data_IF_378654859071
#
_entry.id   IF_378654859071
#
_cell.length_a   1.000
_cell.length_b   1.000
_cell.length_c   1.000
_cell.angle_alpha   90.00
_cell.angle_beta   90.00
_cell.angle_gamma   90.00
#
_symmetry.space_group_name_H-M   'P 1'
#
loop_
_entity.id
_entity.type
_entity.pdbx_description
1 polymer ?
#
# COMPACT_ATOMS: atom_id res chain seq x y z
N UNK A 1 63.43 9.41 -21.92
CA UNK A 1 61.91 9.73 -22.87
C UNK A 1 61.16 9.21 -22.29
N UNK A 2 59.80 10.22 -21.51
CA UNK A 2 58.83 10.20 -21.40
C UNK A 2 57.69 9.09 -21.93
N UNK A 3 57.35 8.00 -21.70
CA UNK A 3 55.81 7.24 -21.59
C UNK A 3 54.82 8.06 -21.31
N UNK A 4 53.85 8.41 -21.93
CA UNK A 4 52.89 9.01 -21.23
C UNK A 4 51.58 7.67 -21.54
N UNK A 5 51.26 7.10 -20.20
CA UNK A 5 50.71 6.39 -19.90
C UNK A 5 48.86 7.14 -19.74
N UNK A 6 48.22 6.88 -20.53
CA UNK A 6 46.63 8.09 -20.53
C UNK A 6 45.78 6.98 -19.47
N UNK A 7 45.38 7.51 -17.77
CA UNK A 7 44.12 6.87 -17.36
C UNK A 7 43.42 7.30 -17.93
N UNK A 8 42.10 6.22 -18.88
CA UNK A 8 40.70 6.20 -18.97
C UNK A 8 40.21 5.99 -18.02
N UNK A 9 39.58 6.70 -17.12
CA UNK A 9 38.62 6.79 -16.16
C UNK A 9 37.34 6.17 -16.66
N UNK A 10 36.79 5.50 -16.60
CA UNK A 10 35.50 4.60 -16.94
C UNK A 10 34.44 5.40 -15.77
N UNK A 11 33.79 6.35 -16.08
CA UNK A 11 32.98 6.71 -14.88
C UNK A 11 32.05 5.74 -14.94
N UNK A 12 31.56 4.37 -14.63
CA UNK A 12 30.54 3.58 -14.64
C UNK A 12 29.61 4.27 -14.00
N UNK A 13 28.58 5.15 -14.27
CA UNK A 13 27.48 5.50 -13.45
C UNK A 13 26.16 4.17 -13.94
N UNK A 14 25.62 3.78 -12.72
CA UNK A 14 25.16 2.40 -12.59
C UNK A 14 23.85 2.92 -11.97
N UNK A 15 23.25 3.62 -13.03
CA UNK A 15 21.56 4.00 -13.15
C UNK A 15 20.60 2.77 -12.83
N UNK A 16 20.64 2.84 -11.32
CA UNK A 16 19.82 1.66 -10.51
C UNK A 16 18.32 1.78 -10.84
N UNK A 17 17.67 1.01 -12.51
CA UNK A 17 16.23 0.66 -12.18
C UNK A 17 15.66 0.62 -11.33
N UNK A 18 15.16 0.68 -10.80
CA UNK A 18 13.95 0.36 -9.99
C UNK A 18 13.21 -0.19 -10.49
N UNK A 19 13.28 -1.34 -11.45
CA UNK A 19 11.95 -2.47 -11.71
C UNK A 19 11.24 -3.00 -11.44
N UNK A 20 9.82 -2.18 -11.15
CA UNK A 20 8.78 -2.46 -10.21
C UNK A 20 8.18 -3.77 -10.75
N UNK A 21 8.08 -4.62 -9.33
CA UNK A 21 8.32 -6.45 -9.97
C UNK A 21 6.85 -6.63 -10.23
N UNK A 22 6.69 -6.92 -11.48
CA UNK A 22 5.95 -7.84 -12.06
C UNK A 22 4.53 -8.39 -11.01
N UNK A 23 3.41 -8.25 -10.95
CA UNK A 23 2.24 -8.90 -9.90
C UNK A 23 2.44 -10.56 -10.01
N UNK A 24 2.65 -11.27 -9.20
CA UNK A 24 2.85 -12.81 -9.22
C UNK A 24 1.41 -13.30 -10.81
N UNK A 25 2.08 -14.21 -11.10
CA UNK A 25 1.38 -14.63 -12.51
C UNK A 25 -0.04 -15.25 -12.49
N UNK A 26 -1.10 -14.50 -12.66
CA UNK A 26 -2.41 -15.73 -12.40
C UNK A 26 -3.34 -14.37 -11.90
N UNK A 27 -2.68 -13.11 -11.92
CA UNK A 27 -3.22 -12.01 -10.66
C UNK A 27 -3.73 -10.98 -11.47
N UNK A 28 -5.21 -10.36 -11.30
CA UNK A 28 -5.81 -9.30 -11.89
C UNK A 28 -4.88 -7.96 -11.65
N UNK A 29 -4.02 -7.23 -12.61
CA UNK A 29 -3.04 -5.92 -12.03
C UNK A 29 -3.96 -4.94 -11.37
N UNK A 30 -4.70 -4.72 -12.13
CA UNK A 30 -5.47 -3.66 -11.57
C UNK A 30 -6.61 -3.70 -10.21
N UNK A 31 -6.40 -5.12 -10.13
CA UNK A 31 -7.10 -5.38 -8.47
C UNK A 31 -6.28 -5.95 -7.57
N UNK A 32 -5.31 -6.12 -7.59
CA UNK A 32 -3.90 -6.48 -6.90
C UNK A 32 -2.88 -5.33 -6.61
N UNK A 33 -2.76 -5.11 -5.03
CA UNK A 33 -1.71 -4.06 -4.79
C UNK A 33 -0.71 -5.00 -3.84
N UNK A 34 0.77 -4.64 -4.38
CA UNK A 34 1.92 -5.39 -3.77
C UNK A 34 2.61 -3.88 -2.48
N UNK A 35 2.13 -4.37 -1.66
CA UNK A 35 2.43 -3.74 -0.13
C UNK A 35 4.10 -4.63 0.15
N UNK A 36 4.72 -3.46 0.24
CA UNK A 36 6.44 -3.72 0.67
C UNK A 36 6.49 -3.94 2.15
N UNK A 37 7.04 -4.64 2.42
CA UNK A 37 7.15 -4.08 4.01
C UNK A 37 8.96 -4.57 4.35
N UNK A 38 9.53 -4.04 5.30
CA UNK A 38 10.58 -4.40 5.80
C UNK A 38 11.05 -6.15 5.70
N UNK A 39 9.97 -6.52 6.41
CA UNK A 39 10.28 -8.02 6.66
C UNK A 39 9.46 -8.93 4.83
N UNK A 40 9.24 -8.31 4.34
CA UNK A 40 8.53 -8.78 2.57
C UNK A 40 7.55 -8.43 2.30
N UNK A 41 6.99 -8.73 1.12
CA UNK A 41 6.14 -8.47 0.84
C UNK A 41 4.74 -8.87 0.78
N UNK A 42 3.67 -8.08 0.56
CA UNK A 42 2.24 -8.43 0.96
C UNK A 42 1.72 -8.34 -0.58
N UNK A 43 0.95 -10.02 -1.00
CA UNK A 43 0.42 -9.43 -2.22
C UNK A 43 -1.23 -9.49 -2.05
N UNK A 44 -1.73 -8.22 -2.05
CA UNK A 44 -3.48 -8.09 -1.66
C UNK A 44 -4.10 -8.15 -2.96
N UNK A 45 -5.33 -8.94 -3.23
CA UNK A 45 -5.89 -9.09 -4.05
C UNK A 45 -7.44 -8.30 -3.15
N UNK A 46 -7.85 -7.15 -4.10
CA UNK A 46 -9.16 -5.95 -3.83
C UNK A 46 -10.35 -6.90 -4.33
N UNK A 47 -11.41 -6.82 -3.76
CA UNK A 47 -12.46 -6.87 -4.20
C UNK A 47 -13.57 -6.09 -4.09
N UNK A 48 -13.70 -5.11 -5.65
CA UNK A 48 -14.54 -4.45 -5.99
C UNK A 48 -15.89 -4.88 -5.78
N UNK A 49 -16.03 -6.07 -6.52
CA UNK A 49 -17.47 -6.97 -6.07
C UNK A 49 -17.95 -6.40 -4.98
N UNK A 50 -17.59 -6.66 -3.40
CA UNK A 50 -17.91 -6.67 -2.36
C UNK A 50 -17.71 -4.91 -1.47
N UNK A 51 -16.91 -3.99 -2.20
CA UNK A 51 -16.70 -2.85 -1.39
C UNK A 51 -16.32 -1.95 -2.88
N UNK A 52 -16.86 -1.50 -3.66
CA UNK A 52 -16.19 -1.10 -5.16
C UNK A 52 -16.05 0.50 -4.60
N UNK A 53 -16.19 1.02 -3.81
CA UNK A 53 -15.76 2.53 -3.29
C UNK A 53 -14.77 2.84 -2.58
N UNK A 54 -14.47 1.90 -1.65
CA UNK A 54 -13.39 1.41 -0.86
C UNK A 54 -12.28 0.99 -1.88
N UNK A 55 -12.55 -0.06 -2.82
CA UNK A 55 -11.29 -0.42 -3.36
C UNK A 55 -10.91 0.48 -4.79
N UNK A 56 -11.98 1.23 -4.82
CA UNK A 56 -11.26 2.90 -6.08
C UNK A 56 -10.54 3.45 -5.25
N UNK A 57 -10.78 3.87 -4.02
CA UNK A 57 -10.19 4.43 -2.62
C UNK A 57 -9.09 4.17 -2.53
N UNK A 58 -8.22 3.00 -2.43
CA UNK A 58 -7.26 2.29 -2.06
C UNK A 58 -6.50 2.26 -3.34
N UNK A 59 -6.79 1.95 -4.58
CA UNK A 59 -6.15 2.08 -5.57
C UNK A 59 -5.71 3.68 -5.66
N UNK A 60 -6.45 4.65 -5.76
CA UNK A 60 -6.23 6.09 -6.09
C UNK A 60 -5.03 6.42 -4.91
N UNK A 61 -5.30 6.26 -3.90
CA UNK A 61 -4.23 6.65 -2.89
C UNK A 61 -3.09 5.71 -3.32
N UNK A 62 -3.48 4.44 -3.30
CA UNK A 62 -1.81 3.40 -3.68
C UNK A 62 -1.35 4.37 -4.97
N UNK A 63 -1.84 4.36 -5.95
CA UNK A 63 -1.05 5.61 -7.02
C UNK A 63 -0.83 6.51 -6.94
N UNK A 64 -1.01 7.47 -5.99
CA UNK A 64 -0.66 8.50 -5.38
C UNK A 64 0.61 8.61 -4.41
N UNK A 65 1.17 7.09 -3.84
CA UNK A 65 2.22 7.59 -3.09
C UNK A 65 2.02 7.53 -1.65
N UNK A 66 0.65 7.79 -1.56
CA UNK A 66 0.03 8.01 -0.10
C UNK A 66 0.57 7.24 1.10
N UNK A 67 0.61 5.89 0.86
CA UNK A 67 0.94 4.36 1.79
C UNK A 67 2.38 4.51 2.10
N UNK A 68 3.41 5.21 1.05
CA UNK A 68 4.71 5.08 1.48
C UNK A 68 4.92 5.67 2.76
N UNK A 69 5.69 5.12 3.72
CA UNK A 69 6.27 5.06 5.12
C UNK A 69 5.49 5.59 6.02
N UNK A 70 3.85 5.12 5.63
CA UNK A 70 2.99 4.81 6.48
C UNK A 70 3.09 3.53 7.44
N UNK A 71 3.12 3.99 8.48
CA UNK A 71 3.47 3.15 9.81
C UNK A 71 2.42 2.09 9.89
N UNK A 72 2.16 0.72 10.62
CA UNK A 72 1.37 0.13 11.06
C UNK A 72 1.30 0.41 12.87
N UNK A 73 0.13 1.57 13.16
CA UNK A 73 0.35 2.27 13.80
C UNK A 73 -0.10 1.34 15.32
N UNK A 74 -1.13 0.40 14.80
CA UNK A 74 -1.85 -0.32 15.89
C UNK A 74 -2.18 -1.97 15.69
N UNK A 75 -1.73 -2.49 16.20
CA UNK A 75 -1.24 -4.09 16.12
C UNK A 75 -1.43 -4.54 17.62
N UNK A 76 -2.34 -5.77 17.20
CA UNK A 76 -3.03 -6.29 18.49
C UNK A 76 -3.23 -8.27 17.81
N UNK A 77 -2.18 -8.24 18.35
CA UNK A 77 -1.63 -10.07 18.61
C UNK A 77 -3.01 -10.97 18.51
N UNK A 78 -3.22 -11.77 17.39
CA UNK A 78 -4.59 -12.65 17.61
C UNK A 78 -5.65 -11.80 16.93
N UNK A 79 -5.36 -10.59 16.65
CA UNK A 79 -6.29 -10.02 15.91
C UNK A 79 -6.41 -9.22 14.77
N UNK A 80 -5.69 -7.76 14.82
CA UNK A 80 -5.39 -7.26 13.53
C UNK A 80 -4.28 -6.27 13.73
N UNK A 81 -4.00 -5.91 12.04
CA UNK A 81 -2.58 -4.98 12.21
C UNK A 81 -3.42 -3.77 11.37
N UNK A 82 -3.65 -2.34 12.09
CA UNK A 82 -4.31 -1.16 11.40
C UNK A 82 -3.17 -0.15 10.93
N UNK A 83 -3.09 0.32 9.60
CA UNK A 83 -2.06 0.73 8.82
C UNK A 83 -3.24 2.54 8.25
N UNK A 84 -2.36 2.87 7.24
CA UNK A 84 -3.12 3.83 6.78
C UNK A 84 -3.08 5.35 7.16
N UNK A 85 -2.77 5.81 8.12
CA UNK A 85 -2.69 6.78 8.86
C UNK A 85 -1.08 7.61 8.64
N UNK A 86 -1.21 8.79 7.57
CA UNK A 86 0.47 9.36 7.72
C UNK A 86 0.88 9.84 8.58
N UNK A 87 -0.17 10.17 9.47
CA UNK A 87 0.57 10.87 10.73
C UNK A 87 0.96 9.70 12.18
N UNK A 88 0.22 8.80 11.57
CA UNK A 88 0.88 7.46 12.76
C UNK A 88 -0.02 7.54 14.12
N UNK A 89 -0.89 8.68 14.61
CA UNK A 89 -1.48 8.44 15.46
C UNK A 89 -2.71 8.00 15.92
N UNK A 90 -3.29 7.59 14.62
CA UNK A 90 -4.75 6.67 14.28
C UNK A 90 -6.05 7.91 13.96
N UNK A 91 -5.39 8.28 13.75
CA UNK A 91 -6.70 9.89 14.04
C UNK A 91 -6.80 10.63 12.60
N UNK A 92 -5.57 9.76 12.09
CA UNK A 92 -5.70 10.69 10.72
C UNK A 92 -5.89 10.37 9.27
N UNK A 93 -5.89 10.79 8.10
CA UNK A 93 -6.98 10.12 6.91
C UNK A 93 -6.34 10.81 5.56
N UNK A 94 -6.57 10.94 4.26
CA UNK A 94 -6.46 11.58 3.42
C UNK A 94 -7.42 12.82 3.37
N UNK A 95 -6.63 13.39 2.41
CA UNK A 95 -7.50 14.84 1.66
C UNK A 95 -8.66 14.28 1.51
N UNK A 96 -9.28 13.56 1.11
CA UNK A 96 -10.87 12.96 0.30
C UNK A 96 -11.58 12.66 1.26
N UNK A 97 -12.98 12.87 1.16
CA UNK A 97 -14.08 13.01 1.57
C UNK A 97 -14.45 11.33 2.82
N UNK A 98 -14.92 11.45 3.19
CA UNK A 98 -15.15 10.06 4.24
C UNK A 98 -16.01 9.02 2.87
N UNK A 99 -16.06 7.95 3.01
CA UNK A 99 -16.96 6.87 2.38
C UNK A 99 -18.06 6.13 3.06
N UNK A 100 -19.05 6.60 2.81
CA UNK A 100 -20.15 5.49 3.21
C UNK A 100 -19.61 3.84 3.47
N UNK A 101 -20.49 3.45 4.11
CA UNK A 101 -20.10 1.96 4.51
C UNK A 101 -20.16 1.30 3.67
N UNK A 102 -19.71 0.25 3.30
CA UNK A 102 -20.08 -0.70 2.13
C UNK A 102 -20.15 -2.42 2.93
N UNK A 103 -21.04 -2.78 3.62
CA UNK A 103 -21.36 -4.13 4.22
C UNK A 103 -21.56 -4.93 3.73
N UNK A 104 -21.38 -6.09 3.98
CA UNK A 104 -21.30 -7.15 3.32
C UNK A 104 -21.50 -8.61 4.75
N UNK A 105 -22.09 -9.81 4.10
CA UNK A 105 -22.11 -10.78 5.10
C UNK A 105 -20.78 -11.39 4.63
N UNK A 106 -19.80 -10.94 3.77
CA UNK A 106 -18.83 -11.56 4.33
C UNK A 106 -18.02 -11.90 5.41
N UNK A 107 -17.42 -12.86 6.37
CA UNK A 107 -16.82 -12.84 7.68
C UNK A 107 -15.33 -12.20 7.42
N UNK A 108 -14.90 -11.99 8.56
CA UNK A 108 -13.79 -11.73 8.84
C UNK A 108 -12.63 -12.65 9.00
N UNK A 109 -12.26 -12.56 8.05
CA UNK A 109 -11.29 -14.08 8.39
C UNK A 109 -9.61 -14.21 8.42
N UNK A 110 -8.46 -14.54 8.46
CA UNK A 110 -7.37 -14.66 8.90
C UNK A 110 -6.92 -13.73 7.33
N UNK A 111 -6.32 -12.53 7.33
CA UNK A 111 -6.02 -12.41 5.91
C UNK A 111 -7.14 -11.45 4.85
N UNK A 112 -8.31 -11.07 5.81
CA UNK A 112 -9.24 -10.49 5.68
C UNK A 112 -8.97 -8.64 5.39
N UNK A 113 -9.09 -8.08 4.65
CA UNK A 113 -9.00 -6.39 4.83
C UNK A 113 -10.30 -6.02 5.14
N UNK A 114 -10.64 -4.55 6.04
CA UNK A 114 -11.73 -4.13 5.92
C UNK A 114 -11.18 -2.96 6.36
N UNK A 115 -12.36 -1.67 5.75
CA UNK A 115 -11.99 -0.17 6.20
C UNK A 115 -11.88 0.07 7.77
N UNK A 116 -10.96 0.74 8.29
CA UNK A 116 -11.34 1.47 9.82
C UNK A 116 -12.00 2.36 9.77
N UNK A 117 -12.98 2.10 10.47
CA UNK A 117 -13.95 3.61 10.75
C UNK A 117 -14.13 4.15 12.69
N UNK A 118 -14.73 4.70 12.53
CA UNK A 118 -14.88 5.37 14.15
C UNK A 118 -16.48 4.82 14.12
N UNK A 119 -17.33 5.28 15.49
CA UNK A 119 -18.34 4.78 15.77
C UNK A 119 -19.49 5.07 14.31
N UNK A 120 -18.81 6.05 13.46
CA UNK A 120 -19.98 6.68 12.67
C UNK A 120 -19.79 5.60 11.24
N UNK A 121 -20.72 5.09 10.92
CA UNK A 121 -20.80 4.29 9.91
C UNK A 121 -20.00 4.56 8.52
N UNK A 122 -20.41 5.77 8.44
CA UNK A 122 -19.67 6.55 7.00
C UNK A 122 -18.74 7.80 7.42
N UNK A 123 -17.35 6.72 7.87
CA UNK A 123 -16.23 7.73 8.48
C UNK A 123 -14.79 6.73 7.85
N UNK A 124 -15.10 6.33 6.99
CA UNK A 124 -14.03 4.96 6.42
C UNK A 124 -13.40 6.46 5.34
N UNK A 125 -11.89 6.36 5.70
CA UNK A 125 -11.08 7.39 5.08
C UNK A 125 -9.77 6.49 4.08
N UNK A 126 -8.89 6.76 4.73
CA UNK A 126 -7.47 5.69 4.13
C UNK A 126 -7.14 4.89 5.07
N UNK A 127 -7.27 4.25 6.21
CA UNK A 127 -6.83 3.49 7.01
C UNK A 127 -7.86 2.32 6.74
N UNK A 128 -6.67 0.98 6.78
CA UNK A 128 -7.52 -0.37 6.72
C UNK A 128 -6.50 -1.45 7.97
#
# INVERSE_FOLDING_TARGET
MRYILTAVLALFVVASINQAQAAPQGLDPENTVIMELKTGKVTIKLRPDLAPQHVARIKKLTREGFYNGVPFHRVIAGFMAQTGDPTGTGTGGSDYPDLPAEFTPTPFERGTLGAARTSNPDSANSQF
#
